data_IF_962615441662
#
_entry.id   IF_962615441662
#
_cell.length_a   1.000
_cell.length_b   1.000
_cell.length_c   1.000
_cell.angle_alpha   90.00
_cell.angle_beta   90.00
_cell.angle_gamma   90.00
#
_symmetry.space_group_name_H-M   'P 1'
#
loop_
_entity.id
_entity.type
_entity.pdbx_description
1 polymer ?
#
# COMPACT_ATOMS: atom_id res chain seq x y z
N UNK A 1 50.20 9.46 -12.21
CA UNK A 1 49.31 8.66 -13.19
C UNK A 1 48.20 9.14 -13.32
N UNK A 2 46.96 9.39 -14.51
CA UNK A 2 45.65 9.97 -14.13
C UNK A 2 44.63 8.77 -13.61
N UNK A 3 43.22 8.50 -13.56
CA UNK A 3 42.53 7.63 -13.47
C UNK A 3 42.33 7.23 -15.03
N UNK A 4 41.87 6.67 -15.34
CA UNK A 4 40.93 5.69 -16.71
C UNK A 4 39.73 5.28 -16.84
N UNK A 5 38.81 6.26 -17.49
CA UNK A 5 37.80 6.63 -17.63
C UNK A 5 37.32 5.14 -17.54
N UNK A 6 35.72 5.08 -16.87
CA UNK A 6 34.79 4.01 -17.02
C UNK A 6 33.77 4.52 -18.28
N UNK A 7 33.58 3.38 -19.46
CA UNK A 7 32.85 3.07 -20.34
C UNK A 7 31.66 2.05 -20.12
N UNK A 8 30.52 2.13 -19.27
CA UNK A 8 29.64 1.27 -19.74
C UNK A 8 29.14 0.56 -21.26
N UNK A 9 28.20 -0.30 -21.13
CA UNK A 9 27.51 -0.78 -21.96
C UNK A 9 28.23 -2.25 -22.61
N UNK A 10 27.39 -3.34 -22.99
CA UNK A 10 26.35 -3.81 -23.09
C UNK A 10 25.91 -4.98 -22.83
N UNK A 11 25.11 -5.31 -22.38
CA UNK A 11 24.95 -6.90 -21.91
C UNK A 11 24.53 -7.27 -23.68
N UNK A 12 25.56 -8.05 -23.71
CA UNK A 12 25.01 -9.10 -24.94
C UNK A 12 24.07 -10.08 -24.86
N UNK A 13 23.37 -9.83 -25.56
CA UNK A 13 22.16 -11.25 -25.44
C UNK A 13 22.65 -12.11 -26.64
N UNK A 14 23.06 -13.15 -26.04
CA UNK A 14 23.09 -14.74 -26.21
C UNK A 14 21.51 -14.94 -26.24
N UNK A 15 21.80 -15.44 -27.63
CA UNK A 15 20.42 -16.45 -28.73
C UNK A 15 21.36 -17.30 -29.80
N UNK A 16 21.93 -18.12 -29.05
CA UNK A 16 22.45 -19.43 -29.95
C UNK A 16 20.96 -19.81 -30.54
N UNK A 17 20.84 -19.46 -31.95
CA UNK A 17 20.18 -20.59 -32.88
C UNK A 17 21.18 -20.77 -34.40
N UNK A 18 21.18 -21.96 -34.17
CA UNK A 18 21.84 -22.72 -35.40
C UNK A 18 22.64 -22.35 -36.75
N UNK A 19 24.09 -22.78 -36.73
CA UNK A 19 25.05 -23.17 -37.81
C UNK A 19 24.46 -24.10 -38.78
N UNK A 20 24.23 -24.06 -40.10
CA UNK A 20 24.54 -24.64 -40.76
C UNK A 20 23.95 -23.72 -42.45
N UNK A 21 25.01 -24.30 -43.41
CA UNK A 21 25.36 -24.41 -44.63
C UNK A 21 25.83 -22.97 -45.76
N UNK A 22 26.78 -23.13 -46.20
CA UNK A 22 27.28 -21.68 -46.45
C UNK A 22 26.74 -21.72 -48.41
N UNK A 23 26.65 -20.35 -48.64
CA UNK A 23 26.76 -20.24 -50.26
C UNK A 23 26.07 -18.95 -50.67
N UNK A 24 26.70 -17.39 -50.93
CA UNK A 24 25.41 -17.34 -52.47
C UNK A 24 24.70 -15.86 -51.92
N UNK A 25 25.11 -14.74 -52.61
CA UNK A 25 24.52 -13.59 -53.08
C UNK A 25 23.96 -12.47 -52.23
N UNK A 26 24.42 -11.45 -52.11
CA UNK A 26 23.50 -10.21 -51.71
C UNK A 26 22.16 -9.98 -52.40
N UNK A 27 21.37 -9.11 -51.66
CA UNK A 27 20.63 -8.58 -51.86
C UNK A 27 19.88 -6.96 -51.16
N UNK A 28 20.72 -6.13 -51.84
CA UNK A 28 20.43 -4.52 -51.42
C UNK A 28 18.90 -4.22 -51.20
N UNK A 29 17.96 -3.87 -50.55
CA UNK A 29 17.13 -3.28 -50.29
C UNK A 29 16.33 -3.30 -49.11
N UNK A 30 16.11 -2.69 -48.19
CA UNK A 30 14.97 -2.66 -46.66
C UNK A 30 15.44 -1.84 -45.90
N UNK A 31 16.53 -0.81 -45.68
CA UNK A 31 16.96 -0.16 -44.66
C UNK A 31 15.37 1.16 -44.21
N UNK A 32 14.41 1.14 -45.22
CA UNK A 32 13.57 1.82 -44.57
C UNK A 32 12.15 0.60 -43.72
N UNK A 33 12.13 -0.13 -44.34
CA UNK A 33 10.87 -1.34 -43.70
C UNK A 33 11.06 -1.92 -42.39
N UNK A 34 12.74 -2.17 -42.07
CA UNK A 34 13.15 -2.55 -40.51
C UNK A 34 12.87 -1.41 -39.77
N UNK A 35 13.19 -0.32 -40.12
CA UNK A 35 12.99 0.78 -38.93
C UNK A 35 11.34 1.20 -38.71
N UNK A 36 10.31 1.47 -39.75
CA UNK A 36 9.05 1.47 -39.62
C UNK A 36 8.56 0.21 -38.86
N UNK A 37 9.33 -0.86 -39.15
CA UNK A 37 8.76 -2.24 -38.29
C UNK A 37 9.43 -2.41 -36.89
N UNK A 38 10.63 -1.89 -36.46
CA UNK A 38 10.82 -1.40 -35.27
C UNK A 38 10.39 -0.59 -34.60
N UNK A 39 9.47 0.70 -35.11
CA UNK A 39 8.96 1.32 -33.89
C UNK A 39 7.39 1.25 -33.95
N UNK A 40 7.05 0.59 -34.85
CA UNK A 40 5.66 -0.38 -34.59
C UNK A 40 5.48 -1.60 -33.36
N UNK A 41 6.67 -1.75 -33.31
CA UNK A 41 7.14 -3.19 -32.16
C UNK A 41 7.05 -2.10 -30.59
N UNK A 42 8.14 -0.96 -31.12
CA UNK A 42 8.26 0.09 -29.84
C UNK A 42 6.84 0.53 -29.26
N UNK A 43 5.91 1.05 -30.02
CA UNK A 43 4.40 1.14 -29.95
C UNK A 43 3.76 0.67 -29.24
N UNK A 44 4.25 -0.99 -29.76
CA UNK A 44 3.19 -2.22 -29.51
C UNK A 44 3.72 -1.93 -28.22
N UNK A 45 4.63 -1.80 -27.90
CA UNK A 45 5.31 -2.27 -26.16
C UNK A 45 4.92 -0.94 -25.42
N UNK A 46 4.85 0.16 -25.75
CA UNK A 46 4.76 1.23 -25.15
C UNK A 46 2.83 1.01 -24.31
N UNK A 47 2.31 0.67 -25.79
CA UNK A 47 0.95 0.26 -25.40
C UNK A 47 0.41 -0.38 -24.26
N UNK A 48 1.48 -1.55 -24.12
CA UNK A 48 1.46 -2.97 -23.24
C UNK A 48 1.85 -2.33 -22.02
N UNK A 49 3.07 -1.45 -21.79
CA UNK A 49 3.37 -0.89 -20.27
C UNK A 49 2.52 -0.17 -19.78
N UNK A 50 1.77 0.39 -20.76
CA UNK A 50 0.70 1.70 -20.34
C UNK A 50 -0.39 1.27 -20.03
N UNK A 51 -0.53 -0.29 -20.22
CA UNK A 51 -2.14 -0.86 -20.07
C UNK A 51 -1.66 -2.10 -18.49
N UNK A 52 -0.14 -2.43 -18.46
CA UNK A 52 0.21 -3.23 -17.46
C UNK A 52 0.85 -2.76 -16.52
N UNK A 53 1.71 -1.91 -16.68
CA UNK A 53 2.50 -0.84 -15.51
C UNK A 53 0.78 -0.37 -15.10
N UNK A 54 0.63 -0.43 -13.68
CA UNK A 54 -0.01 0.44 -12.80
C UNK A 54 0.90 1.18 -11.98
N UNK A 55 1.07 2.43 -11.99
CA UNK A 55 1.54 3.07 -10.97
C UNK A 55 1.27 2.93 -9.37
N UNK A 56 2.44 1.87 -9.16
CA UNK A 56 2.02 1.63 -7.37
C UNK A 56 2.53 2.56 -6.88
N UNK A 57 2.49 3.85 -7.04
CA UNK A 57 3.09 4.99 -6.32
C UNK A 57 2.34 5.52 -4.99
N UNK A 58 2.78 6.00 -4.21
CA UNK A 58 2.00 6.56 -3.03
C UNK A 58 1.16 7.23 -3.49
N UNK A 59 1.25 8.09 -4.15
CA UNK A 59 0.29 9.03 -4.73
C UNK A 59 -0.80 8.21 -5.98
N UNK A 60 -0.87 7.44 -6.28
CA UNK A 60 -1.71 6.96 -7.14
C UNK A 60 -3.55 6.00 -6.08
N UNK A 61 -2.70 6.63 -4.72
CA UNK A 61 -3.97 6.14 -4.07
C UNK A 61 -4.97 6.87 -3.70
N UNK A 62 -6.29 7.35 -3.87
CA UNK A 62 -6.94 8.05 -3.97
C UNK A 62 -7.03 8.78 -2.26
N UNK A 63 -7.04 9.99 -1.78
CA UNK A 63 -6.89 10.15 -0.69
C UNK A 63 -8.36 9.76 -0.39
N UNK A 64 -8.39 9.57 1.36
CA UNK A 64 -9.45 9.17 1.99
C UNK A 64 -9.97 10.34 2.30
N UNK A 65 -11.58 10.03 2.47
CA UNK A 65 -12.03 11.59 3.00
C UNK A 65 -12.09 11.44 4.74
N UNK A 66 -11.95 12.39 5.07
CA UNK A 66 -11.45 12.43 6.34
C UNK A 66 -12.69 12.11 7.26
N UNK A 67 -13.86 12.11 6.87
CA UNK A 67 -15.43 11.25 7.33
C UNK A 67 -15.64 10.06 7.48
N UNK A 68 -14.51 9.19 6.24
CA UNK A 68 -14.81 8.20 6.38
C UNK A 68 -14.08 7.38 7.01
N UNK A 69 -14.97 6.65 8.62
CA UNK A 69 -14.00 5.96 8.94
C UNK A 69 -14.12 4.53 8.89
N UNK A 70 -14.80 3.97 7.82
CA UNK A 70 -14.47 2.69 7.36
C UNK A 70 -13.20 2.58 6.32
N UNK A 71 -12.72 3.72 5.59
CA UNK A 71 -11.26 3.47 4.81
C UNK A 71 -10.47 3.61 5.91
N UNK A 72 -10.58 4.22 7.27
CA UNK A 72 -9.32 3.91 7.83
C UNK A 72 -9.01 2.38 8.34
N UNK A 73 -7.75 2.37 8.61
CA UNK A 73 -6.94 1.42 9.60
C UNK A 73 -7.50 0.90 10.55
N UNK A 74 -7.88 -0.67 11.11
CA UNK A 74 -8.11 -0.48 12.22
C UNK A 74 -7.33 -0.22 13.37
N UNK A 75 -6.25 0.01 13.27
CA UNK A 75 -5.44 0.39 13.95
C UNK A 75 -5.75 1.68 14.71
N UNK A 76 -5.71 2.80 13.64
CA UNK A 76 -6.50 4.09 13.98
C UNK A 76 -7.58 4.18 14.83
N UNK A 77 -8.87 3.22 14.18
CA UNK A 77 -9.68 3.35 15.27
C UNK A 77 -9.80 2.90 16.93
N UNK A 78 -9.04 1.72 16.81
CA UNK A 78 -8.93 1.31 18.08
C UNK A 78 -7.88 2.50 18.77
N UNK A 79 -7.30 3.27 18.45
CA UNK A 79 -6.50 4.00 18.99
C UNK A 79 -7.16 5.10 19.65
N UNK A 80 -8.30 5.59 18.61
CA UNK A 80 -9.18 6.54 18.92
C UNK A 80 -10.14 6.38 20.01
N UNK A 81 -10.79 4.58 20.04
CA UNK A 81 -11.19 4.34 20.84
C UNK A 81 -10.89 4.46 22.39
N UNK A 82 -9.16 4.08 22.43
CA UNK A 82 -8.64 4.03 23.72
C UNK A 82 -8.54 5.64 24.02
N UNK A 83 -8.07 6.39 23.34
CA UNK A 83 -7.75 8.08 23.42
C UNK A 83 -9.26 8.17 23.88
N UNK A 84 -10.52 8.18 23.97
CA UNK A 84 -11.72 8.39 24.28
C UNK A 84 -12.43 7.51 25.14
N UNK A 85 -11.77 6.18 25.80
CA UNK A 85 -11.94 5.36 26.35
C UNK A 85 -13.89 4.86 26.32
N UNK A 86 -14.10 4.87 24.90
CA UNK A 86 -15.96 4.65 24.14
C UNK A 86 -15.75 2.84 25.04
N UNK A 87 -14.30 2.16 25.12
CA UNK A 87 -14.75 0.89 25.84
C UNK A 87 -15.15 -0.11 24.67
N UNK A 88 -15.19 0.32 23.62
CA UNK A 88 -15.84 -0.18 22.32
C UNK A 88 -15.02 -1.75 22.01
N UNK A 89 -15.78 -2.94 21.55
CA UNK A 89 -15.05 -4.34 21.42
C UNK A 89 -13.88 -3.86 20.30
N UNK A 90 -12.99 -4.79 20.31
CA UNK A 90 -11.86 -4.99 19.18
C UNK A 90 -12.96 -5.51 17.94
N UNK A 91 -12.58 -4.56 16.61
CA UNK A 91 -13.19 -5.65 15.23
C UNK A 91 -12.96 -6.68 14.85
N UNK A 92 -14.10 -7.67 14.23
CA UNK A 92 -13.48 -8.97 13.93
C UNK A 92 -12.44 -8.20 12.67
N UNK A 93 -11.36 -10.03 12.75
CA UNK A 93 -10.90 -10.08 12.16
C UNK A 93 -10.40 -11.49 11.19
N UNK A 94 -10.13 -11.60 9.69
CA UNK A 94 -10.25 -12.76 9.44
C UNK A 94 -9.74 -13.78 10.71
N UNK A 95 -8.58 -14.23 11.57
CA UNK A 95 -7.88 -14.25 12.06
C UNK A 95 -8.81 -14.91 13.40
N UNK A 96 -9.42 -14.01 13.85
CA UNK A 96 -10.71 -14.55 14.44
C UNK A 96 -11.54 -15.98 14.20
N UNK A 97 -11.86 -16.08 12.81
CA UNK A 97 -13.12 -17.12 12.24
C UNK A 97 -12.22 -18.18 12.15
N UNK A 98 -10.54 -18.50 12.05
CA UNK A 98 -10.12 -19.14 12.19
C UNK A 98 -9.86 -19.86 13.89
N UNK A 99 -10.42 -19.04 15.05
CA UNK A 99 -10.03 -19.13 16.11
C UNK A 99 -11.72 -19.76 16.26
N UNK A 100 -12.58 -19.83 15.31
CA UNK A 100 -14.05 -20.14 15.55
C UNK A 100 -14.00 -21.46 15.21
N UNK A 101 -13.31 -21.71 14.30
CA UNK A 101 -13.21 -23.45 14.06
C UNK A 101 -12.78 -24.66 14.86
N UNK A 102 -12.80 -25.90 14.63
CA UNK A 102 -12.87 -26.74 15.39
C UNK A 102 -11.27 -26.73 15.85
N UNK A 103 -10.29 -26.75 14.96
CA UNK A 103 -9.41 -26.69 15.68
C UNK A 103 -8.77 -25.42 16.50
N UNK A 104 -9.38 -23.99 16.14
CA UNK A 104 -9.16 -22.61 17.23
C UNK A 104 -10.09 -22.83 18.19
N UNK A 105 -10.88 -23.31 18.86
CA UNK A 105 -11.82 -23.39 19.92
C UNK A 105 -10.69 -24.51 20.79
N UNK A 106 -9.72 -25.22 20.36
CA UNK A 106 -8.61 -25.80 21.52
C UNK A 106 -7.77 -24.81 21.93
N UNK A 107 -7.51 -23.57 21.47
CA UNK A 107 -6.71 -22.96 21.37
C UNK A 107 -6.89 -22.29 22.56
N UNK A 108 -5.68 -21.74 23.45
CA UNK A 108 -6.11 -20.85 24.66
C UNK A 108 -6.77 -19.79 24.40
N UNK A 109 -6.22 -19.05 22.99
CA UNK A 109 -7.01 -17.51 23.14
C UNK A 109 -8.45 -17.82 22.81
N UNK A 110 -9.18 -18.47 22.47
CA UNK A 110 -10.47 -18.63 22.69
C UNK A 110 -10.97 -19.71 24.01
N UNK A 111 -10.36 -19.77 25.03
CA UNK A 111 -10.51 -20.32 26.33
C UNK A 111 -10.70 -19.46 27.32
N UNK A 112 -10.00 -18.44 26.65
CA UNK A 112 -9.81 -17.21 27.67
C UNK A 112 -11.16 -16.18 27.40
N UNK A 113 -12.20 -16.76 28.82
CA UNK A 113 -13.32 -16.06 29.56
C UNK A 113 -13.40 -14.22 29.35
N UNK A 114 -12.21 -13.75 29.79
CA UNK A 114 -12.16 -12.60 29.33
C UNK A 114 -12.40 -12.05 28.04
N UNK A 115 -11.89 -12.66 27.14
CA UNK A 115 -11.63 -12.41 26.06
C UNK A 115 -12.90 -13.39 24.40
N UNK A 116 -13.71 -13.82 25.43
CA UNK A 116 -15.36 -13.69 25.06
C UNK A 116 -16.34 -13.30 25.41
N UNK A 117 -16.20 -12.56 26.53
CA UNK A 117 -16.87 -11.51 27.40
C UNK A 117 -17.04 -10.43 26.86
N UNK A 118 -15.83 -10.31 25.89
CA UNK A 118 -15.78 -8.46 25.49
C UNK A 118 -16.18 -8.76 23.84
N UNK A 119 -16.55 -10.18 23.41
CA UNK A 119 -17.21 -9.89 22.34
C UNK A 119 -16.47 -9.30 21.02
N UNK A 120 -16.72 -9.33 19.78
CA UNK A 120 -16.21 -8.65 18.67
C UNK A 120 -17.45 -7.96 18.05
N UNK A 121 -17.11 -6.89 17.38
CA UNK A 121 -17.75 -5.90 16.88
C UNK A 121 -17.41 -5.88 15.14
N UNK A 122 -18.36 -5.71 13.96
CA UNK A 122 -17.69 -5.46 12.72
C UNK A 122 -17.31 -3.98 12.61
N UNK A 123 -16.49 -4.35 11.56
CA UNK A 123 -15.44 -2.95 11.30
C UNK A 123 -16.38 -1.73 11.05
N UNK A 124 -17.40 -1.63 10.33
CA UNK A 124 -18.70 -0.74 9.65
C UNK A 124 -19.43 -0.27 10.76
N UNK A 125 -19.51 -1.42 11.64
CA UNK A 125 -20.59 -1.37 12.68
C UNK A 125 -19.67 -0.21 13.90
N UNK A 126 -18.14 -0.60 14.05
CA UNK A 126 -17.77 0.34 15.05
C UNK A 126 -16.80 1.42 14.34
N UNK A 127 -16.72 1.61 13.19
CA UNK A 127 -16.87 3.10 12.47
C UNK A 127 -18.24 3.96 12.41
N UNK A 128 -18.93 3.59 12.61
CA UNK A 128 -20.26 4.24 12.63
C UNK A 128 -20.57 4.63 14.43
N UNK A 129 -20.23 3.90 15.18
CA UNK A 129 -20.19 4.08 16.70
C UNK A 129 -19.03 5.35 17.03
N UNK A 130 -17.99 5.15 16.17
CA UNK A 130 -16.49 6.31 16.41
C UNK A 130 -16.87 7.56 15.61
N UNK A 131 -17.74 7.27 14.20
CA UNK A 131 -18.23 8.30 13.47
C UNK A 131 -19.59 9.32 14.80
N UNK A 132 -20.38 8.52 14.95
CA UNK A 132 -21.43 9.25 15.67
C UNK A 132 -20.50 10.20 17.48
N UNK A 133 -19.83 9.08 17.65
CA UNK A 133 -19.76 10.38 18.97
C UNK A 133 -18.44 11.25 18.28
N UNK A 134 -17.56 11.13 17.47
CA UNK A 134 -16.86 12.36 16.42
C UNK A 134 -18.04 13.33 15.82
N UNK A 135 -19.30 13.21 15.66
CA UNK A 135 -20.14 14.47 15.14
C UNK A 135 -20.78 14.97 16.55
N UNK A 136 -20.80 14.05 17.50
CA UNK A 136 -21.19 14.97 18.67
C UNK A 136 -19.96 15.40 19.76
N UNK A 137 -18.95 15.53 19.24
CA UNK A 137 -17.53 16.24 20.04
C UNK A 137 -17.91 17.78 20.12
N UNK A 138 -18.04 18.68 20.57
CA UNK A 138 -18.39 19.97 20.65
C UNK A 138 -16.78 20.47 20.53
N UNK A 139 -16.54 21.06 19.54
CA UNK A 139 -15.24 21.88 18.95
C UNK A 139 -15.21 23.10 18.54
N UNK A 140 -14.21 23.85 19.22
CA UNK A 140 -14.33 24.99 18.88
C UNK A 140 -12.75 25.47 17.87
N UNK A 141 -12.78 25.94 17.09
CA UNK A 141 -12.22 26.43 16.18
C UNK A 141 -10.79 27.09 16.25
N UNK A 142 -11.09 27.94 17.43
CA UNK A 142 -9.54 28.33 18.29
C UNK A 142 -8.71 27.43 18.95
N UNK A 143 -9.26 26.74 19.61
CA UNK A 143 -8.58 25.81 20.31
C UNK A 143 -8.02 24.32 19.48
N UNK A 144 -8.57 24.02 18.46
CA UNK A 144 -7.92 23.69 17.57
C UNK A 144 -6.90 23.58 16.25
N UNK A 145 -6.99 24.95 15.90
CA UNK A 145 -6.20 25.64 15.05
C UNK A 145 -4.52 26.09 15.91
N UNK A 146 -4.71 26.37 17.28
CA UNK A 146 -3.97 26.76 17.91
C UNK A 146 -3.15 25.18 18.23
N UNK A 147 -3.89 24.31 19.00
CA UNK A 147 -3.43 23.11 18.94
C UNK A 147 -2.69 22.31 18.32
N UNK A 148 -3.69 22.41 17.19
CA UNK A 148 -2.96 21.46 15.78
C UNK A 148 -1.59 22.39 15.35
N UNK A 149 -1.29 23.31 15.42
CA UNK A 149 -0.32 24.35 14.94
C UNK A 149 0.68 23.98 15.60
N UNK A 150 0.56 23.84 17.07
CA UNK A 150 1.62 24.36 18.28
C UNK A 150 2.02 22.99 17.71
N UNK A 151 0.93 21.66 17.80
CA UNK A 151 1.95 19.94 17.84
C UNK A 151 2.41 19.84 16.89
N UNK A 152 2.30 20.34 15.45
CA UNK A 152 2.87 20.45 14.18
C UNK A 152 4.45 21.45 14.44
N UNK A 153 4.56 22.34 14.85
CA UNK A 153 5.48 23.39 15.50
C UNK A 153 6.61 21.96 16.06
N UNK A 154 6.27 21.52 17.42
CA UNK A 154 6.84 20.96 18.36
C UNK A 154 6.49 19.27 17.93
N UNK A 155 6.74 18.90 17.19
CA UNK A 155 6.37 17.26 16.99
C UNK A 155 8.23 16.61 17.25
N UNK A 156 8.95 17.40 16.84
CA UNK A 156 10.02 16.89 17.00
C UNK A 156 10.80 16.89 18.37
N UNK A 157 10.15 17.57 19.27
CA UNK A 157 10.15 17.65 20.92
C UNK A 157 9.88 16.91 21.66
N UNK A 158 8.86 16.03 20.84
CA UNK A 158 7.76 15.05 21.64
C UNK A 158 8.50 13.89 21.93
N UNK A 159 10.03 13.49 21.70
CA UNK A 159 10.70 12.23 22.11
C UNK A 159 10.92 12.24 23.56
N UNK A 160 9.89 11.75 24.24
CA UNK A 160 9.81 11.06 25.38
C UNK A 160 10.00 9.80 25.69
N UNK A 161 11.09 9.14 25.71
CA UNK A 161 11.23 7.70 26.06
C UNK A 161 9.89 7.27 27.38
N UNK A 162 8.98 6.87 26.85
CA UNK A 162 7.84 5.71 27.84
C UNK A 162 8.38 4.25 27.24
N UNK A 163 8.70 4.08 28.42
CA UNK A 163 9.25 2.87 28.71
C UNK A 163 7.72 2.22 28.91
#
# INVERSE_FOLDING_TARGET
>A
MPPRSHRESASESESSRNNTIPGGSSNSGSKSTQKAKNQAAQAIQQNYLARHITSNGPQDRAVVHPLDFEAFDDSVLMRYNEKYGLNLPRPETVNYDILNSEIGKKTFSKRSKKREEQGRISKPELAKHLKSHFMALGSKENEIITGFLYKVKHQDNDFKLTF
#
